data_IF_764899508257
#
_entry.id   IF_764899508257
#
_cell.length_a   1.000
_cell.length_b   1.000
_cell.length_c   1.000
_cell.angle_alpha   90.00
_cell.angle_beta   90.00
_cell.angle_gamma   90.00
#
_symmetry.space_group_name_H-M   'P 1'
#
loop_
_entity.id
_entity.type
_entity.pdbx_description
1 polymer ?
#
# COMPACT_ATOMS: atom_id res chain seq x y z
N UNK A 1 18.58 10.43 -34.25
CA UNK A 1 17.98 9.58 -35.93
C UNK A 1 17.47 7.63 -35.55
N UNK A 2 17.91 6.61 -34.75
CA UNK A 2 17.69 5.90 -34.46
C UNK A 2 16.11 5.25 -34.80
N UNK A 3 15.24 6.17 -34.28
CA UNK A 3 13.50 5.80 -34.23
C UNK A 3 12.98 6.47 -35.99
N UNK A 4 13.83 7.39 -36.85
CA UNK A 4 13.49 7.74 -38.19
C UNK A 4 13.53 6.81 -39.42
N UNK A 5 14.50 5.82 -38.83
CA UNK A 5 14.82 4.78 -39.97
C UNK A 5 14.18 3.56 -39.01
N UNK A 6 13.62 3.21 -38.19
CA UNK A 6 12.56 2.09 -37.27
C UNK A 6 11.64 1.42 -38.11
N UNK A 7 11.88 0.32 -38.78
CA UNK A 7 10.77 -0.42 -39.13
C UNK A 7 8.96 -0.15 -38.60
N UNK A 8 9.27 0.20 -37.29
CA UNK A 8 7.70 0.17 -36.28
C UNK A 8 7.96 1.81 -36.52
N UNK A 9 8.30 2.64 -36.81
CA UNK A 9 7.65 4.25 -37.11
C UNK A 9 6.36 4.67 -37.37
N UNK A 10 5.52 3.82 -38.14
CA UNK A 10 4.72 4.30 -38.44
C UNK A 10 3.53 3.70 -37.76
N UNK A 11 3.98 2.23 -37.09
CA UNK A 11 2.88 2.04 -35.96
C UNK A 11 3.21 3.02 -34.67
N UNK A 12 4.56 3.12 -34.02
CA UNK A 12 5.04 4.44 -32.86
C UNK A 12 4.27 5.03 -32.78
N UNK A 13 3.63 5.88 -34.14
CA UNK A 13 2.85 7.34 -35.24
C UNK A 13 1.63 7.20 -33.89
N UNK A 14 1.06 6.53 -34.32
CA UNK A 14 -0.14 5.80 -34.29
C UNK A 14 -0.69 5.26 -32.70
N UNK A 15 0.46 4.50 -32.27
CA UNK A 15 0.16 4.30 -31.03
C UNK A 15 -0.18 5.20 -30.22
N UNK A 16 -1.37 5.40 -29.19
CA UNK A 16 -1.65 5.75 -28.05
C UNK A 16 -0.44 5.36 -26.60
N UNK A 17 0.19 6.25 -26.32
CA UNK A 17 1.07 6.37 -25.12
C UNK A 17 -0.26 6.30 -24.13
N UNK A 18 0.07 5.25 -23.63
CA UNK A 18 -0.84 4.40 -22.62
C UNK A 18 0.14 4.76 -21.10
N UNK A 19 -0.31 5.22 -20.14
CA UNK A 19 0.20 5.38 -18.76
C UNK A 19 0.48 3.46 -18.39
N UNK A 20 1.78 2.84 -18.86
CA UNK A 20 2.09 1.77 -17.96
C UNK A 20 2.76 1.66 -17.15
N UNK A 21 2.43 0.24 -16.26
CA UNK A 21 3.66 0.38 -15.41
C UNK A 21 5.17 0.50 -15.83
N UNK A 22 5.30 -0.15 -17.05
CA UNK A 22 6.85 0.21 -17.54
C UNK A 22 7.20 1.50 -17.69
N UNK A 23 5.99 2.63 -18.23
CA UNK A 23 6.33 3.65 -18.93
C UNK A 23 6.42 4.82 -17.49
N UNK A 24 5.79 4.46 -16.66
CA UNK A 24 6.12 5.05 -14.86
C UNK A 24 7.22 4.52 -14.56
N UNK A 25 7.64 3.28 -14.55
CA UNK A 25 8.96 2.83 -13.92
C UNK A 25 9.89 3.35 -14.66
N UNK A 26 9.99 3.78 -15.97
CA UNK A 26 11.18 4.37 -16.37
C UNK A 26 10.98 6.07 -16.34
N UNK A 27 10.45 6.75 -16.21
CA UNK A 27 10.03 7.96 -15.92
C UNK A 27 10.11 8.26 -14.86
N UNK A 28 9.77 7.36 -13.49
CA UNK A 28 10.60 7.53 -12.17
C UNK A 28 11.79 7.31 -11.34
N UNK A 29 12.81 6.35 -12.63
CA UNK A 29 13.94 6.53 -12.72
C UNK A 29 14.32 4.97 -11.68
N UNK A 30 13.60 4.31 -12.27
CA UNK A 30 13.49 2.78 -11.99
C UNK A 30 13.74 1.85 -12.76
N UNK A 31 14.07 1.84 -13.45
CA UNK A 31 14.55 1.43 -14.90
C UNK A 31 15.24 2.25 -15.65
N UNK A 32 16.64 1.07 -16.39
CA UNK A 32 17.53 1.71 -17.23
C UNK A 32 16.31 1.99 -18.63
N UNK A 33 17.08 2.36 -19.86
CA UNK A 33 16.47 2.37 -20.97
C UNK A 33 16.25 1.01 -21.81
N UNK A 34 17.15 0.02 -21.35
CA UNK A 34 17.70 -1.34 -21.44
C UNK A 34 16.16 -2.35 -20.88
N UNK A 35 15.74 -2.01 -19.70
CA UNK A 35 14.83 -2.46 -18.94
C UNK A 35 15.71 -3.25 -17.34
N UNK A 36 17.25 -2.57 -17.11
CA UNK A 36 17.76 -3.06 -16.07
C UNK A 36 17.05 -2.02 -14.82
N UNK A 37 17.26 -2.73 -13.69
CA UNK A 37 16.42 -2.19 -12.27
C UNK A 37 17.91 -0.94 -11.91
N UNK A 38 17.26 0.54 -11.91
CA UNK A 38 18.19 1.61 -11.26
C UNK A 38 18.55 0.91 -9.67
N UNK A 39 19.12 1.84 -9.15
CA UNK A 39 19.72 1.07 -7.57
C UNK A 39 17.95 1.64 -7.00
N UNK A 40 17.20 2.64 -7.77
CA UNK A 40 16.45 3.22 -6.51
C UNK A 40 14.87 2.35 -7.02
N UNK A 41 15.22 1.40 -8.28
CA UNK A 41 14.37 0.10 -8.96
C UNK A 41 14.46 -0.60 -8.23
N UNK A 42 15.80 -1.15 -7.25
CA UNK A 42 15.93 -2.25 -6.76
C UNK A 42 15.45 -2.05 -5.41
N UNK A 43 15.80 -0.90 -4.46
CA UNK A 43 14.99 -0.42 -2.95
C UNK A 43 13.11 -0.77 -3.12
N UNK A 44 12.95 0.00 -4.34
CA UNK A 44 11.43 0.41 -4.58
C UNK A 44 10.80 -1.09 -4.94
N UNK A 45 11.49 -2.20 -5.48
CA UNK A 45 10.69 -3.20 -5.33
C UNK A 45 10.87 -4.29 -4.51
N UNK A 46 11.18 -4.11 -3.39
CA UNK A 46 11.34 -4.42 -1.83
C UNK A 46 9.77 -3.93 -1.18
N UNK A 47 9.38 -2.93 -1.70
CA UNK A 47 8.03 -2.79 -1.12
C UNK A 47 6.13 -2.61 -2.12
N UNK A 48 5.85 -2.83 -1.89
CA UNK A 48 4.27 -2.65 -2.22
C UNK A 48 4.00 -1.41 -2.94
N UNK A 49 3.24 -1.13 -4.58
CA UNK A 49 2.58 0.19 -4.46
C UNK A 49 4.13 0.98 -4.65
N UNK A 50 3.22 2.62 -4.14
CA UNK A 50 4.36 3.61 -4.29
C UNK A 50 5.18 3.87 -3.16
N UNK A 51 4.84 2.68 -2.13
CA UNK A 51 5.98 2.91 -0.78
C UNK A 51 7.08 3.11 -0.38
N UNK A 52 7.83 1.95 -1.98
CA UNK A 52 9.53 2.06 -1.65
C UNK A 52 9.84 3.83 -2.73
N UNK A 53 9.20 4.27 -2.96
CA UNK A 53 9.60 5.58 -3.40
C UNK A 53 10.15 6.60 -2.58
N UNK A 54 9.27 7.06 -1.71
CA UNK A 54 10.35 7.67 -0.48
C UNK A 54 11.09 7.01 -0.16
N UNK A 55 11.53 6.09 0.31
CA UNK A 55 12.06 5.02 1.13
C UNK A 55 13.52 5.15 -0.24
N UNK A 56 13.42 4.95 -1.05
CA UNK A 56 14.44 4.89 -2.22
C UNK A 56 15.06 6.51 -2.10
N UNK A 57 14.16 7.45 -2.51
CA UNK A 57 14.66 9.24 -2.55
C UNK A 57 15.17 9.53 -1.09
N UNK A 58 14.74 8.89 -0.24
CA UNK A 58 15.47 9.43 1.26
C UNK A 58 16.91 8.82 1.31
N UNK A 59 16.87 7.36 0.73
CA UNK A 59 18.39 6.82 0.60
C UNK A 59 19.45 7.29 -0.34
N UNK A 60 19.02 7.86 -1.65
CA UNK A 60 19.88 8.60 -2.12
C UNK A 60 20.38 9.87 -1.85
N UNK A 61 19.49 10.79 -1.15
CA UNK A 61 19.82 12.02 -0.56
C UNK A 61 21.07 11.03 0.14
N UNK A 62 22.48 11.51 0.65
CA UNK A 62 23.31 11.25 1.53
C UNK A 62 23.10 12.52 3.11
N UNK A 63 22.41 13.75 2.68
CA UNK A 63 22.43 14.31 3.60
C UNK A 63 20.66 14.22 4.30
N UNK A 64 19.99 13.59 4.45
CA UNK A 64 18.84 12.87 4.80
C UNK A 64 19.51 11.64 6.32
N UNK A 65 19.34 12.12 7.56
CA UNK A 65 19.16 11.29 8.43
C UNK A 65 18.88 10.57 8.59
N UNK A 66 19.70 9.21 9.12
CA UNK A 66 18.51 7.35 9.01
C UNK A 66 17.84 7.73 10.11
N UNK A 67 18.19 8.24 10.97
CA UNK A 67 17.07 7.87 12.59
C UNK A 67 16.05 9.13 12.61
N UNK A 68 16.02 10.43 11.21
CA UNK A 68 14.85 11.13 11.04
C UNK A 68 13.64 10.33 10.25
N UNK A 69 14.42 9.46 9.21
CA UNK A 69 13.93 8.57 8.01
C UNK A 69 12.91 7.47 8.74
N UNK A 70 13.51 7.00 9.92
CA UNK A 70 12.77 6.05 10.56
C UNK A 70 11.16 5.98 11.14
N UNK A 71 11.36 7.41 11.74
CA UNK A 71 9.96 8.33 12.09
C UNK A 71 9.41 8.70 10.70
N UNK A 72 10.32 9.36 9.90
CA UNK A 72 9.31 10.30 8.54
C UNK A 72 8.32 8.94 7.73
N UNK A 73 9.05 7.37 7.65
CA UNK A 73 8.20 6.59 7.26
C UNK A 73 6.48 6.47 8.01
N UNK A 74 6.20 6.68 8.97
CA UNK A 74 5.08 7.19 9.39
C UNK A 74 4.08 7.83 8.82
N UNK A 75 4.61 8.73 7.69
CA UNK A 75 3.93 9.41 6.87
C UNK A 75 3.21 8.64 5.72
N UNK A 76 3.75 7.43 5.07
CA UNK A 76 3.71 6.75 4.04
C UNK A 76 2.33 6.17 3.88
N UNK A 77 1.47 5.94 4.83
CA UNK A 77 0.41 5.46 5.04
C UNK A 77 -0.54 6.09 5.76
N UNK A 78 -0.08 6.97 6.47
CA UNK A 78 -0.72 7.87 7.53
C UNK A 78 -2.05 8.62 6.90
N UNK A 79 -2.37 8.81 5.93
CA UNK A 79 -3.60 9.59 5.51
C UNK A 79 -3.70 10.93 5.99
N UNK A 80 -4.16 11.71 4.99
CA UNK A 80 -4.22 13.81 5.38
C UNK A 80 -4.76 14.09 6.65
N UNK A 81 -5.00 12.86 7.50
CA UNK A 81 -5.73 13.76 9.08
C UNK A 81 -4.45 14.41 9.67
N UNK A 82 -3.85 13.75 9.54
CA UNK A 82 -2.07 14.33 10.40
C UNK A 82 -2.39 15.35 10.47
N UNK A 83 -2.12 15.85 8.84
CA UNK A 83 -1.63 17.39 8.65
C UNK A 83 -2.35 18.64 9.55
N UNK A 84 -3.62 18.33 9.57
CA UNK A 84 -4.77 18.97 10.44
C UNK A 84 -4.56 20.53 9.52
N UNK A 85 -4.20 21.64 9.90
CA UNK A 85 -4.12 22.81 8.58
C UNK A 85 -3.15 22.96 7.91
N UNK A 86 -2.27 22.45 7.64
CA UNK A 86 -0.53 22.33 7.37
C UNK A 86 -1.13 21.19 5.87
N UNK A 87 -0.36 21.30 4.90
CA UNK A 87 -0.43 20.29 3.86
C UNK A 87 -0.33 18.97 4.19
N UNK A 88 -0.83 17.90 3.61
CA UNK A 88 -0.72 16.43 3.57
C UNK A 88 0.74 15.68 3.18
N UNK A 89 0.67 16.54 1.84
CA UNK A 89 2.18 16.21 1.26
C UNK A 89 3.02 16.86 2.02
N UNK A 90 3.55 17.67 3.23
CA UNK A 90 4.13 18.32 3.39
C UNK A 90 5.32 17.60 3.85
N UNK A 91 5.98 17.87 5.05
CA UNK A 91 7.09 17.38 6.07
C UNK A 91 8.45 17.34 5.10
N UNK A 92 9.07 16.86 6.09
CA UNK A 92 10.90 16.49 5.00
C UNK A 92 10.84 15.47 3.73
N UNK A 93 9.94 14.53 4.15
CA UNK A 93 9.73 13.25 3.60
C UNK A 93 9.09 13.52 2.02
N UNK A 94 7.79 14.45 2.35
CA UNK A 94 7.08 14.84 1.26
C UNK A 94 7.95 15.53 0.47
N UNK A 95 8.50 16.88 0.88
CA UNK A 95 9.03 17.67 -0.31
C UNK A 95 10.64 17.11 -0.51
N UNK A 96 11.44 16.38 -0.01
CA UNK A 96 12.32 15.51 -0.28
C UNK A 96 11.63 14.43 -2.16
N UNK A 97 10.22 13.87 -1.78
CA UNK A 97 9.95 13.14 -2.83
C UNK A 97 9.34 13.94 -3.62
N UNK A 98 8.37 14.87 -3.43
CA UNK A 98 8.23 16.09 -4.50
C UNK A 98 9.39 16.74 -5.69
N UNK A 99 10.47 17.12 -4.97
CA UNK A 99 11.64 17.36 -5.44
C UNK A 99 12.36 16.01 -6.91
N UNK A 100 12.32 14.77 -6.20
CA UNK A 100 12.81 13.74 -6.66
C UNK A 100 11.71 13.30 -7.88
N UNK A 101 10.69 13.59 -8.01
CA UNK A 101 9.98 12.70 -8.42
C UNK A 101 8.30 13.86 -9.16
N UNK A 102 9.04 15.27 -9.44
CA UNK A 102 8.54 16.42 -9.59
C UNK A 102 7.04 17.00 -9.93
N UNK A 103 6.61 16.51 -8.35
CA UNK A 103 5.35 16.71 -8.31
C UNK A 103 4.68 15.56 -9.68
N UNK A 104 5.09 14.29 -10.14
CA UNK A 104 4.28 13.86 -10.50
C UNK A 104 3.10 12.77 -10.26
N UNK A 105 2.35 12.43 -11.18
CA UNK A 105 0.80 11.63 -10.89
C UNK A 105 1.12 10.28 -11.85
N UNK A 106 1.25 9.39 -11.23
CA UNK A 106 0.76 7.60 -11.42
C UNK A 106 0.12 7.02 -11.01
N UNK A 107 -0.75 6.61 -11.42
CA UNK A 107 -2.12 6.06 -10.59
C UNK A 107 -1.01 4.81 -9.87
N UNK A 108 -1.79 4.48 -8.87
CA UNK A 108 -0.90 3.52 -8.01
C UNK A 108 0.31 3.77 -7.58
N UNK A 109 1.06 4.63 -8.00
CA UNK A 109 2.10 5.06 -6.92
C UNK A 109 2.11 5.94 -6.32
N UNK A 110 2.08 7.21 -7.37
CA UNK A 110 2.22 8.57 -6.58
C UNK A 110 1.05 9.81 -7.06
N UNK A 111 0.51 10.41 -6.24
CA UNK A 111 -0.22 11.47 -6.65
C UNK A 111 0.83 12.99 -6.29
N UNK A 112 0.80 14.06 -6.82
CA UNK A 112 1.58 15.01 -6.56
C UNK A 112 2.94 15.02 -6.03
N UNK A 113 3.57 13.63 -6.60
CA UNK A 113 4.45 13.07 -6.36
C UNK A 113 5.35 12.62 -4.96
N UNK A 114 3.86 12.38 -4.40
CA UNK A 114 4.06 11.76 -3.22
C UNK A 114 2.87 10.00 -2.62
N UNK A 115 3.56 9.56 -2.39
CA UNK A 115 2.28 8.24 -2.21
C UNK A 115 0.89 8.00 -2.14
N UNK A 116 0.13 7.88 -2.64
CA UNK A 116 -1.11 8.08 -1.96
C UNK A 116 -1.66 8.23 -1.03
N UNK A 117 -1.54 7.27 0.12
CA UNK A 117 -1.50 7.38 1.36
C UNK A 117 -0.77 8.48 1.98
N UNK A 118 0.08 9.02 1.62
CA UNK A 118 0.80 10.15 2.49
C UNK A 118 0.07 11.36 3.56
N UNK A 119 0.66 10.95 4.62
CA UNK A 119 -0.06 12.16 5.54
C UNK A 119 1.07 12.47 6.25
N UNK A 120 1.51 13.98 5.91
CA UNK A 120 2.73 14.57 6.70
C UNK A 120 2.14 14.77 8.46
N UNK A 121 2.72 14.78 9.68
CA UNK A 121 2.25 14.57 11.25
C UNK A 121 2.35 13.87 11.49
N UNK A 122 2.56 12.30 10.61
CA UNK A 122 2.68 11.64 11.93
C UNK A 122 3.66 11.14 12.14
N UNK A 123 4.85 11.37 11.44
CA UNK A 123 6.09 11.64 11.98
C UNK A 123 6.26 11.76 13.63
N UNK A 124 5.72 12.95 13.95
CA UNK A 124 5.92 13.83 14.96
C UNK A 124 4.68 13.25 16.09
N UNK A 125 3.89 12.48 15.61
CA UNK A 125 2.69 11.63 16.38
C UNK A 125 3.23 10.31 16.96
N UNK A 126 4.00 9.60 16.36
CA UNK A 126 4.59 8.14 16.32
C UNK A 126 6.11 8.73 17.66
N UNK A 127 6.64 9.61 17.05
CA UNK A 127 7.68 9.96 17.99
C UNK A 127 7.52 10.12 18.84
N UNK A 128 6.45 11.40 19.37
CA UNK A 128 5.68 11.90 20.56
C UNK A 128 5.21 10.46 21.49
N UNK A 129 4.70 9.49 20.32
CA UNK A 129 4.26 7.89 21.22
C UNK A 129 5.19 6.78 21.88
N UNK A 130 6.76 7.20 20.61
CA UNK A 130 7.72 6.45 21.31
C UNK A 130 7.76 6.96 22.35
N UNK A 131 8.54 8.37 22.98
CA UNK A 131 9.15 9.01 23.67
C UNK A 131 8.08 8.79 24.99
N UNK A 132 6.65 9.03 24.76
CA UNK A 132 5.94 8.94 25.98
C UNK A 132 4.67 7.91 25.28
N UNK A 133 4.23 6.65 25.88
CA UNK A 133 3.21 6.25 25.69
C UNK A 133 2.12 6.45 25.97
N UNK A 134 1.81 7.04 27.13
CA UNK A 134 0.53 7.38 27.95
C UNK A 134 0.24 8.71 27.12
N UNK A 135 1.09 9.48 26.38
CA UNK A 135 0.76 10.58 26.04
C UNK A 135 -0.68 10.75 24.89
N UNK A 136 -0.96 9.71 24.02
CA UNK A 136 -2.04 9.48 23.34
C UNK A 136 -3.75 10.12 23.38
N UNK A 137 -3.65 10.60 25.01
CA UNK A 137 -5.24 11.92 24.88
C UNK A 137 -4.79 12.93 24.32
N UNK A 138 -3.44 13.31 24.97
CA UNK A 138 -3.13 14.63 24.03
C UNK A 138 -3.18 14.70 22.66
N UNK A 139 -3.01 13.86 22.27
CA UNK A 139 -2.71 13.85 20.93
C UNK A 139 -3.78 14.07 19.75
N UNK A 140 -4.97 13.34 20.50
CA UNK A 140 -6.24 13.85 19.66
C UNK A 140 -7.00 15.24 19.53
N UNK A 141 -7.57 15.26 18.57
CA UNK A 141 -8.12 16.61 18.57
C UNK A 141 -9.55 16.24 17.28
N UNK A 142 -10.48 17.05 16.93
CA UNK A 142 -11.60 16.71 16.50
C UNK A 142 -11.27 16.47 15.11
N UNK A 143 -10.52 16.01 14.21
CA UNK A 143 -10.20 16.04 12.96
C UNK A 143 -8.77 14.07 12.87
N UNK A 144 -8.16 14.37 14.31
CA UNK A 144 -7.42 13.34 14.65
C UNK A 144 -7.47 12.51 15.81
N UNK A 145 -8.44 11.05 15.38
CA UNK A 145 -9.06 10.35 16.32
C UNK A 145 -8.29 8.84 16.85
N UNK A 146 -8.29 8.47 17.99
CA UNK A 146 -7.35 7.21 18.65
C UNK A 146 -7.12 6.22 17.90
N UNK A 147 -8.04 5.86 17.06
CA UNK A 147 -8.27 5.46 16.06
C UNK A 147 -7.03 5.40 15.07
N UNK A 148 -7.12 6.58 14.26
CA UNK A 148 -6.08 6.68 13.05
C UNK A 148 -4.88 7.07 13.59
N UNK A 149 -4.36 7.55 15.18
CA UNK A 149 -2.85 7.36 15.71
C UNK A 149 -2.94 5.63 15.85
N UNK A 150 -4.07 4.88 16.51
CA UNK A 150 -3.29 3.37 16.63
C UNK A 150 -2.95 2.89 14.82
N UNK A 151 -4.33 3.25 14.34
CA UNK A 151 -3.84 2.51 12.93
C UNK A 151 -2.40 3.16 12.32
N UNK A 152 -1.84 4.55 12.39
CA UNK A 152 -0.63 4.87 12.28
C UNK A 152 0.32 4.24 12.78
N UNK A 153 0.73 3.83 13.71
CA UNK A 153 1.27 3.28 14.87
C UNK A 153 1.85 1.80 13.92
N UNK A 154 0.04 0.96 14.12
CA UNK A 154 0.01 -0.29 13.01
C UNK A 154 1.10 -0.44 12.03
N UNK A 155 0.50 0.51 10.66
CA UNK A 155 1.30 0.53 9.86
C UNK A 155 3.07 0.82 9.51
N UNK A 156 3.46 2.02 10.20
CA UNK A 156 4.52 2.49 11.18
C UNK A 156 5.82 0.86 10.85
N UNK A 157 4.99 0.43 11.95
CA UNK A 157 5.41 -0.62 12.97
C UNK A 157 5.65 -1.80 11.25
N UNK A 158 4.49 -1.66 10.36
CA UNK A 158 4.45 -2.71 9.53
C UNK A 158 5.47 -2.63 8.63
N UNK A 159 5.92 -1.34 8.33
CA UNK A 159 7.01 -0.65 7.52
C UNK A 159 8.11 -0.47 7.70
N UNK A 160 8.31 -0.62 8.87
CA UNK A 160 10.04 -1.31 9.78
C UNK A 160 10.30 -2.68 9.68
N UNK A 161 9.38 -3.26 10.13
CA UNK A 161 9.75 -4.91 10.42
C UNK A 161 10.03 -5.06 8.83
N UNK A 162 9.08 -4.53 8.01
CA UNK A 162 9.02 -5.05 6.09
C UNK A 162 10.43 -4.49 5.93
N UNK A 163 11.09 -3.47 6.26
CA UNK A 163 12.58 -3.10 6.03
C UNK A 163 13.67 -4.44 7.01
N UNK A 164 13.55 -4.48 7.80
CA UNK A 164 13.89 -5.78 8.37
C UNK A 164 14.39 -7.07 7.95
N UNK A 165 12.93 -7.16 7.29
CA UNK A 165 12.78 -8.82 6.76
C UNK A 165 12.97 -8.60 5.43
N UNK A 166 13.34 -7.41 4.41
CA UNK A 166 14.01 -7.00 3.24
C UNK A 166 15.02 -7.55 2.87
N UNK A 167 15.51 -8.23 1.00
CA UNK A 167 17.11 -8.73 1.41
C UNK A 167 17.99 -7.54 1.67
N UNK A 168 19.07 -8.35 1.96
CA UNK A 168 20.22 -7.33 2.02
C UNK A 168 20.47 -6.78 0.67
N UNK A 169 20.91 -5.69 -0.04
CA UNK A 169 21.62 -4.87 -0.89
C UNK A 169 22.59 -4.63 -0.24
N UNK A 170 23.30 -4.09 -1.63
CA UNK A 170 24.94 -3.38 -1.31
C UNK A 170 24.72 -1.80 -1.28
N UNK A 171 24.78 -1.24 0.00
CA UNK A 171 24.12 -0.01 0.07
C UNK A 171 24.18 0.51 1.28
N UNK A 172 25.19 0.97 1.63
CA UNK A 172 25.18 1.14 3.51
C UNK A 172 24.68 2.07 3.72
N UNK A 173 23.63 2.67 3.45
CA UNK A 173 22.32 3.88 3.86
C UNK A 173 21.91 2.61 4.22
N UNK A 174 21.03 1.82 2.93
CA UNK A 174 20.25 0.36 3.70
C UNK A 174 20.37 -0.40 4.68
N UNK A 175 21.85 -0.70 4.77
CA UNK A 175 22.28 -1.60 6.21
C UNK A 175 21.95 -0.50 7.05
N UNK A 176 22.26 0.69 7.39
CA UNK A 176 21.88 1.51 8.52
C UNK A 176 20.48 2.01 8.46
N UNK A 177 19.69 1.79 7.80
CA UNK A 177 18.22 1.96 7.83
C UNK A 177 17.58 0.16 8.11
N UNK A 178 18.43 -0.63 8.04
CA UNK A 178 17.85 -1.72 8.60
C UNK A 178 17.46 -2.22 9.67
N UNK A 179 19.07 -1.34 10.28
CA UNK A 179 19.79 -1.54 11.59
C UNK A 179 18.73 -0.64 12.53
N UNK A 180 18.79 0.69 12.07
CA UNK A 180 17.94 1.25 12.68
C UNK A 180 16.21 1.20 13.08
N UNK A 181 15.98 0.38 11.83
CA UNK A 181 14.47 0.29 12.11
C UNK A 181 14.64 -1.27 12.76
N UNK A 182 15.28 -1.79 12.92
CA UNK A 182 15.41 -3.09 14.21
C UNK A 182 15.26 -2.53 15.32
N UNK A 183 16.44 -1.70 15.67
CA UNK A 183 15.96 -1.07 17.15
C UNK A 183 15.13 -0.48 17.56
N UNK A 184 14.11 0.00 16.91
CA UNK A 184 12.72 0.69 17.12
C UNK A 184 11.74 -0.81 17.07
N UNK A 185 12.05 -1.80 16.35
CA UNK A 185 11.00 -2.41 16.40
C UNK A 185 11.13 -3.09 18.07
N UNK A 186 12.29 -3.68 18.12
CA UNK A 186 13.04 -4.45 19.17
C UNK A 186 12.13 -3.34 20.42
N UNK A 187 12.36 -2.41 20.29
CA UNK A 187 12.06 -1.31 21.38
C UNK A 187 10.51 -1.16 21.71
N UNK A 188 9.99 -1.35 20.51
CA UNK A 188 8.63 -0.89 20.48
C UNK A 188 7.53 -2.28 20.68
N UNK A 189 8.33 -3.26 20.92
CA UNK A 189 7.44 -4.63 21.24
C UNK A 189 6.78 -4.91 22.01
N UNK A 190 5.31 -4.98 22.13
CA UNK A 190 4.49 -4.98 22.63
C UNK A 190 4.50 -6.11 23.44
N UNK A 191 4.49 -7.01 24.74
CA UNK A 191 4.34 -8.12 24.86
C UNK A 191 3.23 -9.32 24.32
N UNK A 192 2.41 -8.83 23.92
CA UNK A 192 1.32 -9.38 23.39
C UNK A 192 1.67 -9.98 21.73
N UNK A 193 2.67 -9.42 20.91
CA UNK A 193 3.12 -9.84 19.62
C UNK A 193 3.62 -10.67 19.57
N UNK A 194 3.99 -11.65 20.87
CA UNK A 194 4.64 -13.13 21.15
C UNK A 194 3.46 -14.44 20.52
N UNK A 195 2.85 -13.88 19.88
CA UNK A 195 1.92 -15.14 19.08
C UNK A 195 2.82 -15.82 18.34
N UNK A 196 3.26 -17.15 18.86
CA UNK A 196 4.09 -17.67 17.93
C UNK A 196 2.94 -18.18 16.71
N UNK A 197 3.55 -17.87 15.36
CA UNK A 197 2.62 -18.31 14.42
C UNK A 197 2.37 -19.70 13.85
N UNK A 198 4.07 -20.03 14.51
CA UNK A 198 3.96 -21.83 14.78
C UNK A 198 3.04 -22.29 15.87
N UNK A 199 2.71 -21.86 16.52
CA UNK A 199 1.28 -22.04 17.42
C UNK A 199 -0.04 -22.24 17.42
N UNK A 200 -0.22 -21.47 15.89
CA UNK A 200 -1.65 -21.55 14.87
C UNK A 200 -1.81 -22.14 14.12
N UNK A 201 -1.00 -23.32 13.77
CA UNK A 201 -1.26 -24.47 12.32
C UNK A 201 -1.95 -25.42 13.02
N UNK A 202 -2.99 -26.26 12.52
CA UNK A 202 -4.45 -25.55 12.74
C UNK A 202 -5.84 -26.69 13.28
N UNK A 203 -6.34 -25.92 13.80
CA UNK A 203 -7.07 -26.61 14.05
C UNK A 203 -8.60 -27.31 13.71
N UNK A 204 -8.34 -26.87 12.07
CA UNK A 204 -9.10 -27.09 10.93
C UNK A 204 -9.16 -28.51 9.90
N UNK A 205 -9.15 -29.23 10.69
CA UNK A 205 -8.67 -30.77 10.31
C UNK A 205 -9.84 -31.88 11.20
N UNK A 206 -11.23 -31.37 11.37
CA UNK A 206 -11.73 -31.95 11.94
C UNK A 206 -13.23 -31.43 11.79
N UNK A 207 -13.40 -31.17 10.22
CA UNK A 207 -14.55 -31.26 9.72
C UNK A 207 -14.87 -31.80 8.66
N UNK A 208 -14.68 -33.11 8.47
CA UNK A 208 -13.94 -33.72 6.92
C UNK A 208 -13.44 -34.93 6.87
N UNK A 209 -13.99 -35.65 7.63
CA UNK A 209 -14.32 -37.31 7.98
C UNK A 209 -15.27 -37.78 8.86
N UNK A 210 -16.14 -38.37 8.29
CA UNK A 210 -17.30 -39.47 8.07
C UNK A 210 -17.13 -40.23 6.86
N UNK A 211 -17.04 -40.99 6.84
CA UNK A 211 -17.34 -41.67 5.29
C UNK A 211 -18.29 -42.81 5.94
N UNK A 212 -19.67 -42.70 5.77
CA UNK A 212 -20.70 -43.97 6.05
C UNK A 212 -21.67 -44.10 4.80
N UNK A 213 -21.07 -45.05 3.94
CA UNK A 213 -21.86 -45.57 3.25
C UNK A 213 -23.03 -45.89 2.98
N UNK A 214 -23.92 -45.13 2.41
CA UNK A 214 -25.54 -45.89 2.26
C UNK A 214 -25.93 -46.13 1.04
N UNK A 215 -25.87 -47.16 0.65
CA UNK A 215 -26.37 -48.13 0.15
C UNK A 215 -28.06 -48.45 0.07
N UNK A 216 -28.67 -48.06 -1.11
CA UNK A 216 -29.68 -48.14 -2.00
C UNK A 216 -31.13 -48.65 -1.30
N UNK A 217 -32.25 -48.16 -1.68
CA UNK A 217 -33.87 -48.47 -1.78
C UNK A 217 -34.64 -47.30 -2.60
N UNK A 218 -35.25 -47.37 -3.74
CA UNK A 218 -36.03 -47.72 -4.63
C UNK A 218 -36.91 -47.36 -4.08
N UNK A 219 -38.05 -46.32 -5.66
CA UNK A 219 -39.22 -46.10 -5.52
C UNK A 219 -39.48 -44.74 -5.47
N UNK A 220 -39.87 -44.07 -6.41
CA UNK A 220 -40.88 -44.21 -7.57
C UNK A 220 -41.25 -43.01 -8.40
N UNK A 221 -41.11 -43.33 -9.42
CA UNK A 221 -41.53 -42.49 -10.86
C UNK A 221 -42.73 -41.53 -10.46
N UNK A 222 -42.87 -40.13 -10.86
CA UNK A 222 -44.01 -39.63 -11.63
C UNK A 222 -43.52 -38.49 -11.54
N UNK A 223 -44.06 -38.21 -13.86
CA UNK A 223 -43.67 -37.10 -14.35
C UNK A 223 -44.28 -35.90 -13.99
N UNK A 224 -44.10 -34.41 -14.82
CA UNK A 224 -44.60 -33.39 -14.57
C UNK A 224 -45.73 -32.78 -15.29
N UNK A 225 -46.18 -32.26 -14.56
CA UNK A 225 -47.95 -31.73 -15.37
C UNK A 225 -47.68 -29.93 -15.53
N UNK A 226 -47.83 -29.23 -16.44
CA UNK A 226 -47.68 -28.00 -16.80
C UNK A 226 -49.09 -27.92 -16.89
N UNK A 227 -49.68 -26.42 -16.68
CA UNK A 227 -50.85 -25.88 -17.10
C UNK A 227 -50.47 -24.27 -17.05
N UNK A 228 -50.20 -22.95 -17.68
CA UNK A 228 -51.14 -22.05 -18.24
C UNK A 228 -51.30 -21.22 -17.35
N UNK A 229 -50.96 -19.65 -17.29
CA UNK A 229 -50.84 -18.67 -18.37
C UNK A 229 -52.61 -18.00 -18.20
N UNK A 230 -52.51 -16.92 -18.70
CA UNK A 230 -53.32 -15.81 -18.14
C UNK A 230 -53.91 -14.86 -17.47
N UNK A 231 -54.16 -13.34 -17.37
CA UNK A 231 -54.03 -12.67 -18.06
C UNK A 231 -53.83 -10.72 -17.49
N UNK A 232 -53.22 -9.92 -17.90
CA UNK A 232 -53.70 -9.12 -18.14
C UNK A 232 -54.80 -8.09 -17.51
N UNK A 233 -54.45 -6.84 -16.81
CA UNK A 233 -55.57 -6.09 -17.00
C UNK A 233 -54.93 -4.73 -17.00
N UNK A 234 -54.28 -3.53 -18.09
CA UNK A 234 -54.25 -1.95 -18.04
C UNK A 234 -55.11 -1.44 -17.60
N UNK A 235 -55.07 -0.10 -17.30
CA UNK A 235 -55.82 1.11 -17.69
C UNK A 235 -54.74 2.35 -17.14
N UNK A 236 -54.46 3.00 -17.99
CA UNK A 236 -53.97 4.35 -18.61
C UNK A 236 -55.29 4.97 -18.25
N UNK A 237 -54.94 6.64 -18.14
CA UNK A 237 -56.17 7.76 -18.31
C UNK A 237 -55.95 8.94 -17.70
N UNK A 238 -55.55 9.46 -18.57
CA UNK A 238 -54.98 11.21 -18.89
C UNK A 238 -56.23 12.21 -18.33
N UNK A 239 -55.15 12.96 -17.67
CA UNK A 239 -55.26 14.55 -17.76
C UNK A 239 -56.55 15.68 -17.19
N UNK A 240 -56.59 16.70 -17.16
CA UNK A 240 -55.81 17.25 -17.33
C UNK A 240 -56.04 19.07 -16.28
N UNK A 241 -54.99 19.66 -16.21
CA UNK A 241 -55.14 20.93 -15.83
C UNK A 241 -53.69 21.96 -15.48
#
# INVERSE_FOLDING_TARGET
DVCRTCDQLEHDKILAIVNSPAYAWRHLGLVEPDGTPTRRGMIFSFFHGGEGLPVAAALEDETYPINELVFDLANIRAGPRFAGEDSPMGGRLGILCQRVYRRADYPGYLSMGVPMQYGAGASEVVRALVADPRSKHKLTNELLRHGDIERALVEWRSILRHIVLAPAYPLSRWTELKAAAKELVDKTASPTSAVDLATLAPLQQRAGESDAPYSRGRGTTVAPTARQASSSLAKSGDGPS
#
